data_IF_640195030362
#
_entry.id   IF_640195030362
#
_cell.length_a   1.000
_cell.length_b   1.000
_cell.length_c   1.000
_cell.angle_alpha   90.00
_cell.angle_beta   90.00
_cell.angle_gamma   90.00
#
_symmetry.space_group_name_H-M   'P 1'
#
loop_
_entity.id
_entity.type
_entity.pdbx_description
1 polymer ?
#
# COMPACT_ATOMS: atom_id res chain seq x y z
N UNK A 1 -15.88 15.16 0.90
CA UNK A 1 -15.56 15.39 -0.61
C UNK A 1 -16.36 14.19 -0.99
N UNK A 2 -17.56 14.08 -1.53
CA UNK A 2 -17.87 13.03 -2.61
C UNK A 2 -16.87 13.23 -3.90
N UNK A 3 -15.46 12.15 -3.74
CA UNK A 3 -14.96 12.32 -5.45
C UNK A 3 -16.05 11.61 -6.07
N UNK A 4 -16.17 12.23 -7.31
CA UNK A 4 -16.98 11.99 -8.35
C UNK A 4 -16.22 10.44 -9.19
N UNK A 5 -16.44 9.29 -8.70
CA UNK A 5 -14.97 8.45 -8.58
C UNK A 5 -14.64 8.21 -10.84
N UNK A 6 -15.39 8.35 -11.45
CA UNK A 6 -14.65 8.50 -12.67
C UNK A 6 -14.32 9.45 -13.65
N UNK A 7 -14.24 10.74 -12.83
CA UNK A 7 -13.75 12.02 -13.48
C UNK A 7 -12.20 11.87 -13.12
N UNK A 8 -11.98 11.91 -11.76
CA UNK A 8 -10.45 11.67 -11.29
C UNK A 8 -10.06 10.18 -11.48
N UNK A 9 -10.49 9.26 -11.58
CA UNK A 9 -9.80 8.10 -11.70
C UNK A 9 -8.39 7.94 -12.35
N UNK A 10 -8.63 7.85 -13.36
CA UNK A 10 -7.04 7.92 -14.32
C UNK A 10 -6.32 9.16 -13.58
N UNK A 11 -6.93 10.12 -13.26
CA UNK A 11 -5.76 11.32 -12.60
C UNK A 11 -5.24 10.53 -11.72
N UNK A 12 -6.08 10.35 -10.52
CA UNK A 12 -5.88 9.56 -9.18
C UNK A 12 -4.61 8.47 -9.41
N UNK A 13 -4.89 7.84 -10.59
CA UNK A 13 -4.39 6.43 -10.81
C UNK A 13 -2.71 6.73 -11.16
N UNK A 14 -2.52 7.48 -12.13
CA UNK A 14 -1.29 8.40 -12.84
C UNK A 14 -0.39 9.06 -11.66
N UNK A 15 -1.47 9.80 -10.78
CA UNK A 15 -0.45 10.71 -9.77
C UNK A 15 -0.13 9.67 -9.02
N UNK A 16 -0.66 8.37 -8.97
CA UNK A 16 -0.21 7.21 -7.80
C UNK A 16 1.25 6.84 -8.57
N UNK A 17 0.97 6.31 -9.71
CA UNK A 17 2.28 5.32 -10.45
C UNK A 17 3.32 6.61 -10.42
N UNK A 18 3.29 7.99 -10.71
CA UNK A 18 4.51 8.67 -10.76
C UNK A 18 5.20 8.93 -9.21
N UNK A 19 4.72 8.45 -7.98
CA UNK A 19 5.25 8.41 -6.91
C UNK A 19 5.62 7.22 -6.41
N UNK A 20 5.58 6.37 -7.37
CA UNK A 20 5.96 4.64 -7.02
C UNK A 20 7.43 4.84 -6.77
N UNK A 21 8.36 3.96 -5.58
CA UNK A 21 9.61 4.14 -5.50
C UNK A 21 9.96 5.12 -4.51
N UNK A 22 9.46 5.77 -3.91
CA UNK A 22 9.41 6.74 -3.16
C UNK A 22 9.71 6.52 -1.95
N UNK A 23 10.23 7.15 -0.90
CA UNK A 23 10.69 6.62 0.58
C UNK A 23 9.73 6.64 1.37
N UNK A 24 8.28 7.26 1.22
CA UNK A 24 7.26 6.68 1.83
C UNK A 24 6.00 6.12 1.27
N UNK A 25 5.36 4.99 1.86
CA UNK A 25 4.60 4.41 1.64
C UNK A 25 2.95 5.40 1.13
N UNK A 26 2.58 4.83 0.00
CA UNK A 26 1.18 5.42 -0.39
C UNK A 26 0.01 4.48 -0.72
N UNK A 27 -1.12 4.86 -0.16
CA UNK A 27 -2.50 3.82 -0.29
C UNK A 27 -2.82 4.56 -1.65
N UNK A 28 -3.27 3.93 -2.80
CA UNK A 28 -4.41 4.44 -3.22
C UNK A 28 -5.51 3.53 -3.04
N UNK A 29 -6.66 3.77 -2.88
CA UNK A 29 -7.90 3.64 -2.48
C UNK A 29 -8.94 3.50 -3.07
N UNK A 30 -9.72 3.03 -4.04
CA UNK A 30 -10.49 3.36 -5.08
C UNK A 30 -12.09 2.41 -4.54
N UNK A 31 -13.29 3.23 -4.38
CA UNK A 31 -14.18 2.00 -3.53
C UNK A 31 -15.71 3.06 -4.81
N UNK A 32 -16.55 2.32 -4.96
CA UNK A 32 -17.83 3.07 -5.36
C UNK A 32 -18.57 1.66 -5.22
N UNK A 33 -19.83 1.94 -6.01
CA UNK A 33 -20.27 1.03 -6.47
C UNK A 33 -20.75 0.42 -7.67
N UNK A 34 -21.32 -0.73 -8.38
CA UNK A 34 -21.53 -0.94 -9.77
C UNK A 34 -22.78 -0.44 -10.39
N UNK A 35 -23.17 0.32 -9.75
CA UNK A 35 -24.86 0.98 -10.33
C UNK A 35 -23.55 2.56 -11.06
N UNK A 36 -23.29 2.75 -10.49
CA UNK A 36 -22.31 3.82 -10.73
C UNK A 36 -21.79 4.05 -12.22
N UNK A 37 -21.15 2.59 -12.68
CA UNK A 37 -20.62 2.20 -13.81
C UNK A 37 -21.37 1.94 -14.87
N UNK A 38 -22.46 1.68 -14.49
CA UNK A 38 -23.67 1.70 -15.58
C UNK A 38 -24.64 2.51 -16.08
N UNK A 39 -24.80 3.75 -15.05
CA UNK A 39 -25.13 4.90 -15.52
C UNK A 39 -24.07 5.69 -16.27
N UNK A 40 -22.85 5.27 -15.97
CA UNK A 40 -21.93 6.28 -16.54
C UNK A 40 -20.94 5.84 -17.94
N UNK A 41 -21.51 4.96 -18.13
CA UNK A 41 -20.45 4.33 -19.51
C UNK A 41 -18.93 3.90 -18.59
N UNK A 42 -19.16 3.43 -17.28
CA UNK A 42 -18.09 3.79 -16.28
C UNK A 42 -16.93 2.13 -16.19
N UNK A 43 -17.65 1.63 -17.11
CA UNK A 43 -16.85 -0.54 -17.08
C UNK A 43 -15.27 0.12 -17.91
N UNK A 44 -15.79 0.68 -19.12
CA UNK A 44 -14.31 0.98 -19.57
C UNK A 44 -13.10 1.51 -18.88
N UNK A 45 -13.55 2.48 -18.30
CA UNK A 45 -12.95 3.78 -17.56
C UNK A 45 -12.58 3.09 -16.71
N UNK A 46 -13.03 1.81 -15.90
CA UNK A 46 -12.63 0.81 -15.02
C UNK A 46 -11.73 -0.02 -15.60
N UNK A 47 -11.55 -0.36 -16.50
CA UNK A 47 -11.14 -1.71 -17.18
C UNK A 47 -9.61 -1.06 -17.78
N UNK A 48 -9.83 0.36 -18.41
CA UNK A 48 -8.40 0.81 -18.41
C UNK A 48 -7.88 1.32 -17.13
N UNK A 49 -8.61 1.56 -16.36
CA UNK A 49 -7.72 1.70 -14.95
C UNK A 49 -7.04 0.58 -14.60
N UNK A 50 -7.79 -0.67 -14.19
CA UNK A 50 -7.19 -1.95 -13.98
C UNK A 50 -5.98 -2.13 -14.60
N UNK A 51 -5.95 -1.88 -15.92
CA UNK A 51 -5.12 -2.69 -16.86
C UNK A 51 -4.01 -1.92 -17.00
N UNK A 52 -3.93 -0.41 -16.58
CA UNK A 52 -2.93 0.43 -16.56
C UNK A 52 -2.04 0.38 -14.77
N UNK A 53 -2.75 -0.04 -13.93
CA UNK A 53 -2.18 0.10 -12.62
C UNK A 53 -2.08 -1.09 -12.26
N UNK A 54 -2.14 -2.23 -12.87
CA UNK A 54 -2.24 -4.13 -13.09
C UNK A 54 -0.84 -3.86 -13.03
N UNK A 55 0.17 -5.28 -12.71
CA UNK A 55 1.37 -5.84 -12.78
C UNK A 55 2.87 -4.91 -12.53
N UNK A 56 2.14 -3.93 -12.25
CA UNK A 56 3.03 -3.50 -11.11
C UNK A 56 3.92 -3.54 -10.11
N UNK A 57 5.78 -3.89 -10.12
CA UNK A 57 6.53 -4.74 -9.32
C UNK A 57 6.29 -3.65 -8.25
N UNK A 58 6.42 -2.63 -8.26
CA UNK A 58 6.26 -1.64 -7.09
C UNK A 58 5.11 -1.29 -6.23
N UNK A 59 4.09 -2.16 -6.93
CA UNK A 59 3.04 -1.97 -6.21
C UNK A 59 2.07 -3.00 -5.56
N UNK A 60 1.98 -2.95 -3.87
CA UNK A 60 1.53 -4.27 -3.22
C UNK A 60 -0.37 -4.16 -3.60
N UNK A 61 -0.67 -4.79 -4.22
CA UNK A 61 -1.93 -5.15 -4.18
C UNK A 61 -2.69 -5.65 -3.54
N UNK A 62 -3.28 -5.14 -2.55
CA UNK A 62 -4.01 -5.98 -1.23
C UNK A 62 -5.87 -5.46 -0.74
N UNK A 63 -6.12 -6.34 -0.16
CA UNK A 63 -7.33 -6.47 0.43
C UNK A 63 -6.80 -5.31 1.85
N UNK A 64 -8.38 -5.09 1.63
CA UNK A 64 -8.06 -4.26 3.00
C UNK A 64 -8.03 -5.10 4.61
N UNK A 65 -8.03 -6.33 4.75
CA UNK A 65 -7.66 -7.00 5.85
C UNK A 65 -6.22 -7.15 5.69
N UNK A 66 -5.64 -7.35 4.80
CA UNK A 66 -4.51 -8.14 4.52
C UNK A 66 -3.44 -6.39 5.07
N UNK A 67 -3.48 -5.08 4.21
CA UNK A 67 -3.69 -3.61 5.01
C UNK A 67 -3.62 -3.58 6.71
N UNK A 68 -4.60 -4.14 7.22
CA UNK A 68 -5.07 -4.14 8.62
C UNK A 68 -4.34 -4.71 9.10
N UNK A 69 -3.95 -6.28 8.88
CA UNK A 69 -3.25 -6.87 9.39
C UNK A 69 -1.18 -6.45 9.37
N UNK A 70 -1.15 -5.76 8.38
CA UNK A 70 0.51 -5.46 8.14
C UNK A 70 0.33 -4.41 8.84
N UNK A 71 -0.64 -3.60 9.20
CA UNK A 71 -0.49 -2.30 10.00
C UNK A 71 0.15 -2.73 11.81
N UNK A 72 -0.55 -3.42 11.82
CA UNK A 72 -1.27 -4.11 13.15
C UNK A 72 -0.11 -5.21 13.51
N UNK A 73 0.61 -5.54 12.63
CA UNK A 73 2.24 -6.38 12.45
C UNK A 73 3.17 -5.15 12.61
N UNK A 74 2.95 -4.05 12.27
CA UNK A 74 4.06 -2.99 12.28
C UNK A 74 4.27 -2.52 13.46
N UNK A 75 2.65 -2.41 14.25
CA UNK A 75 2.40 -1.46 15.36
C UNK A 75 3.08 -2.14 16.62
N UNK A 76 3.31 -3.46 16.38
CA UNK A 76 3.77 -4.30 17.43
C UNK A 76 5.35 -4.29 17.51
N UNK A 77 6.19 -4.01 17.01
CA UNK A 77 7.56 -3.93 16.63
C UNK A 77 8.22 -3.08 17.99
N UNK A 78 9.06 -3.85 18.36
CA UNK A 78 9.61 -3.71 19.82
C UNK A 78 11.11 -3.46 19.55
N UNK A 79 11.54 -2.17 19.50
CA UNK A 79 12.82 -1.58 19.21
C UNK A 79 13.24 -1.87 20.92
N UNK A 80 15.04 -1.98 21.28
CA UNK A 80 16.05 -1.70 21.70
C UNK A 80 15.99 -0.18 21.97
N UNK A 81 16.48 0.00 23.19
CA UNK A 81 16.55 1.17 23.97
C UNK A 81 17.89 2.22 23.29
N UNK A 82 18.63 1.65 22.60
CA UNK A 82 19.61 2.44 21.58
C UNK A 82 19.29 2.32 20.11
N UNK A 83 17.55 2.21 19.90
CA UNK A 83 17.61 1.72 18.49
C UNK A 83 18.28 0.95 17.64
N UNK A 84 19.13 -0.06 17.96
CA UNK A 84 20.07 -0.39 17.14
C UNK A 84 19.62 -2.11 16.59
N UNK A 85 18.34 -2.33 16.91
CA UNK A 85 17.49 -3.54 16.59
C UNK A 85 16.08 -3.59 17.02
N UNK A 86 15.35 -4.34 16.07
CA UNK A 86 13.82 -4.62 16.13
C UNK A 86 13.92 -5.80 16.58
N UNK A 87 12.58 -6.25 17.30
CA UNK A 87 11.77 -7.31 17.11
C UNK A 87 10.63 -7.19 16.84
N UNK A 88 10.82 -8.21 15.78
CA UNK A 88 9.28 -8.87 15.37
C UNK A 88 8.37 -9.48 15.99
N UNK A 89 7.49 -9.46 16.99
CA UNK A 89 6.57 -10.58 17.67
C UNK A 89 5.75 -10.75 16.79
N UNK A 90 5.41 -10.61 15.47
CA UNK A 90 4.43 -11.47 13.93
C UNK A 90 4.78 -12.43 13.63
N UNK A 91 3.66 -12.94 13.08
CA UNK A 91 4.21 -13.82 11.79
C UNK A 91 3.79 -13.48 10.64
N UNK A 92 4.51 -12.28 10.22
CA UNK A 92 4.48 -11.58 9.24
C UNK A 92 6.20 -10.63 9.26
N UNK A 93 6.44 -10.54 8.02
CA UNK A 93 7.68 -9.90 8.03
C UNK A 93 7.52 -8.02 7.41
N UNK A 94 7.82 -7.12 8.58
CA UNK A 94 7.81 -5.83 8.20
C UNK A 94 8.90 -5.18 7.78
N UNK A 95 8.09 -3.93 6.82
CA UNK A 95 10.06 -3.19 6.13
C UNK A 95 9.87 -1.86 7.05
N UNK A 96 10.96 -1.54 7.61
CA UNK A 96 11.38 -0.36 7.67
C UNK A 96 12.41 0.24 7.49
N UNK A 97 12.78 1.66 7.24
CA UNK A 97 13.50 2.54 6.25
C UNK A 97 14.29 3.38 7.17
N UNK A 98 15.70 2.57 7.12
CA UNK A 98 16.46 3.14 8.39
C UNK A 98 17.64 3.57 7.93
N UNK A 99 18.34 5.04 8.18
CA UNK A 99 19.15 5.28 7.37
C UNK A 99 19.69 5.39 6.35
N UNK A 100 18.90 5.58 4.99
CA UNK A 100 18.45 5.72 3.26
C UNK A 100 18.09 3.79 2.99
N UNK A 101 18.65 3.23 4.21
CA UNK A 101 18.13 1.42 3.93
C UNK A 101 16.91 0.96 4.20
N UNK A 102 16.74 0.37 2.88
CA UNK A 102 15.14 -0.63 3.79
C UNK A 102 15.72 -1.95 4.38
N UNK A 103 15.26 -2.06 5.23
CA UNK A 103 15.77 -2.94 6.49
C UNK A 103 13.73 -4.23 6.65
N UNK A 104 14.33 -5.41 6.51
CA UNK A 104 13.55 -6.24 6.67
C UNK A 104 13.95 -6.65 8.46
N UNK A 105 12.56 -6.37 8.82
CA UNK A 105 12.47 -7.39 10.03
C UNK A 105 11.52 -8.30 10.13
N UNK A 106 12.46 -9.64 10.24
CA UNK A 106 11.38 -10.93 10.03
C UNK A 106 10.91 -11.21 11.02
N UNK A 107 9.73 -12.10 10.28
CA UNK A 107 8.90 -12.60 11.41
C UNK A 107 9.11 -13.30 12.37
N UNK A 108 8.92 -13.39 14.07
CA UNK A 108 9.87 -13.76 15.01
C UNK A 108 10.83 -13.47 15.43
N UNK A 109 11.54 -12.22 14.97
CA UNK A 109 13.13 -12.70 14.89
C UNK A 109 13.34 -11.28 15.40
N UNK A 110 14.33 -10.92 15.93
CA UNK A 110 15.60 -9.90 15.93
C UNK A 110 16.27 -9.24 14.74
N UNK A 111 16.07 -8.23 14.38
CA UNK A 111 17.10 -7.89 13.17
C UNK A 111 18.17 -6.78 13.57
N UNK A 112 18.91 -6.48 13.32
CA UNK A 112 19.92 -5.20 13.28
C UNK A 112 19.45 -4.14 12.58
N UNK A 113 19.28 -3.05 13.21
CA UNK A 113 19.38 -1.64 12.53
C UNK A 113 20.54 -0.24 11.40
#
# INVERSE_FOLDING_TARGET
>A
PTCHIFNDLAYHGEKFLSRTGRRKPMLLYVWGHSYELDENNGWTLLEDFCRRLGGQADIWYATNIEIYDYRQSCARLEFSADADRVYNPSCRDCWLYVDGQTVRAAAGQITPL
#
